data_IF_789959657948
#
_entry.id   IF_789959657948
#
_cell.length_a   1.000
_cell.length_b   1.000
_cell.length_c   1.000
_cell.angle_alpha   90.00
_cell.angle_beta   90.00
_cell.angle_gamma   90.00
#
_symmetry.space_group_name_H-M   'P 1'
#
loop_
_entity.id
_entity.type
_entity.pdbx_description
1 polymer ?
#
# COMPACT_ATOMS: atom_id res chain seq x y z
N UNK A 1 -22.31 -24.62 -16.97
CA UNK A 1 -21.76 -23.50 -16.21
C UNK A 1 -20.38 -23.30 -16.07
N UNK A 2 -20.27 -21.95 -16.53
CA UNK A 2 -18.57 -21.60 -16.39
C UNK A 2 -18.77 -20.42 -15.10
N UNK A 3 -18.41 -20.80 -14.53
CA UNK A 3 -17.72 -19.94 -13.26
C UNK A 3 -17.36 -18.71 -13.42
N UNK A 4 -18.10 -17.58 -12.66
CA UNK A 4 -17.54 -16.20 -12.96
C UNK A 4 -15.95 -16.04 -12.65
N UNK A 5 -15.27 -15.59 -13.67
CA UNK A 5 -14.04 -15.20 -13.53
C UNK A 5 -14.16 -14.23 -12.45
N UNK A 6 -13.95 -13.71 -11.52
CA UNK A 6 -14.01 -12.03 -10.64
C UNK A 6 -12.86 -10.88 -12.01
N UNK A 7 -12.94 -10.75 -13.17
CA UNK A 7 -12.42 -9.68 -13.77
C UNK A 7 -12.14 -8.50 -12.89
N UNK A 8 -12.52 -7.90 -11.87
CA UNK A 8 -12.37 -6.85 -10.72
C UNK A 8 -11.54 -6.60 -9.91
N UNK A 9 -10.50 -6.65 -10.12
CA UNK A 9 -9.30 -6.22 -9.40
C UNK A 9 -8.10 -5.87 -10.41
N UNK A 10 -8.08 -4.57 -10.24
CA UNK A 10 -7.26 -3.95 -11.32
C UNK A 10 -5.49 -4.41 -11.04
N UNK A 11 -4.67 -4.43 -12.13
CA UNK A 11 -3.62 -4.79 -12.00
C UNK A 11 -2.63 -4.23 -10.77
N UNK A 12 -2.35 -5.49 -10.00
CA UNK A 12 -1.23 -5.24 -9.11
C UNK A 12 -0.45 -3.98 -9.12
N UNK A 13 0.53 -3.46 -10.08
CA UNK A 13 0.69 -2.23 -10.30
C UNK A 13 -0.11 -0.98 -10.18
N UNK A 14 -1.26 -1.24 -10.92
CA UNK A 14 -2.66 -0.26 -11.03
C UNK A 14 -2.74 0.35 -9.47
N UNK A 15 -2.96 -1.14 -8.75
CA UNK A 15 -3.81 -0.66 -7.53
C UNK A 15 -2.48 0.07 -6.43
N UNK A 16 -1.18 -0.39 -6.80
CA UNK A 16 -0.29 0.56 -6.16
C UNK A 16 0.03 1.90 -6.35
N UNK A 17 -0.59 2.36 -7.86
CA UNK A 17 -0.10 3.65 -7.93
C UNK A 17 -1.67 4.23 -7.52
N UNK A 18 -2.74 3.47 -7.59
CA UNK A 18 -4.27 4.37 -6.36
C UNK A 18 -3.90 5.25 -5.08
N UNK A 19 -3.19 3.39 -4.77
CA UNK A 19 -3.17 3.41 -2.99
C UNK A 19 -1.74 4.78 -2.80
N UNK A 20 -0.96 4.91 -3.49
CA UNK A 20 0.07 5.65 -3.42
C UNK A 20 -0.75 7.64 -3.66
N UNK A 21 -1.22 7.37 -4.88
CA UNK A 21 -2.33 8.78 -4.94
C UNK A 21 -3.41 9.28 -4.41
N UNK A 22 -3.82 8.17 -3.39
CA UNK A 22 -4.93 8.24 -2.25
C UNK A 22 -4.28 9.22 -0.99
N UNK A 23 -2.68 8.16 -0.91
CA UNK A 23 -2.21 8.23 0.17
C UNK A 23 -1.30 10.37 0.61
N UNK A 24 -1.20 10.43 -0.82
CA UNK A 24 -0.46 11.74 -1.15
C UNK A 24 -1.68 12.96 -1.45
N UNK A 25 -2.90 12.50 -1.84
CA UNK A 25 -4.06 13.13 -1.13
C UNK A 25 -4.53 14.00 0.08
N UNK A 26 -4.51 12.57 0.50
CA UNK A 26 -4.91 12.36 2.24
C UNK A 26 -3.83 13.54 2.92
N UNK A 27 -2.45 14.02 2.57
CA UNK A 27 -1.69 14.81 2.62
C UNK A 27 -1.82 15.99 2.68
N UNK A 28 -2.52 16.35 1.40
CA UNK A 28 -3.42 17.74 0.67
C UNK A 28 -3.41 18.65 1.99
N UNK A 29 -4.28 18.06 2.75
CA UNK A 29 -4.93 18.59 3.96
C UNK A 29 -4.27 19.23 5.41
N UNK A 30 -3.11 18.50 5.33
CA UNK A 30 -2.07 18.38 6.76
C UNK A 30 -1.72 20.01 6.81
N UNK A 31 -1.67 20.95 5.96
CA UNK A 31 -1.15 21.92 6.55
C UNK A 31 -2.32 23.07 7.30
N UNK A 32 -3.77 22.45 7.41
CA UNK A 32 -5.05 22.72 7.88
C UNK A 32 -4.95 22.26 9.37
N UNK A 33 -4.42 21.39 9.25
CA UNK A 33 -4.61 20.53 10.76
C UNK A 33 -4.02 20.93 11.83
N UNK A 34 -4.74 20.68 12.97
CA UNK A 34 -3.94 20.58 14.73
C UNK A 34 -2.83 19.70 14.42
N UNK A 35 -1.52 20.24 15.17
CA UNK A 35 -0.36 19.66 14.85
C UNK A 35 -0.31 18.14 15.46
N UNK A 36 -1.13 17.45 16.32
CA UNK A 36 -1.38 16.44 16.63
C UNK A 36 -1.70 15.72 15.48
N UNK A 37 -2.92 16.37 14.73
CA UNK A 37 -3.70 15.32 13.97
C UNK A 37 -3.50 15.13 12.66
N UNK A 38 -2.34 16.42 12.14
CA UNK A 38 -1.05 16.30 10.85
C UNK A 38 -0.15 15.13 11.25
N UNK A 39 0.41 14.88 12.48
CA UNK A 39 1.29 14.06 12.52
C UNK A 39 0.54 12.86 12.55
N UNK A 40 -0.32 12.61 13.28
CA UNK A 40 -0.98 10.89 13.01
C UNK A 40 -1.09 10.73 11.83
N UNK A 41 -1.80 12.00 10.52
CA UNK A 41 -2.01 11.68 9.61
C UNK A 41 -0.50 11.27 8.64
N UNK A 42 0.45 12.12 8.95
CA UNK A 42 1.25 11.72 8.64
C UNK A 42 2.04 10.73 8.51
N UNK A 43 2.07 9.87 10.09
CA UNK A 43 2.35 8.66 10.16
C UNK A 43 1.82 7.49 9.36
N UNK A 44 0.53 7.66 9.06
CA UNK A 44 -0.83 6.64 8.32
C UNK A 44 0.25 6.78 6.55
N UNK A 45 0.09 7.84 6.84
CA UNK A 45 0.37 8.35 4.57
C UNK A 45 1.77 7.43 5.12
N UNK A 46 2.83 7.86 5.63
CA UNK A 46 3.71 7.02 5.61
C UNK A 46 3.67 5.63 5.80
N UNK A 47 3.24 4.78 6.57
CA UNK A 47 2.76 3.72 6.56
C UNK A 47 2.28 2.72 5.24
N UNK A 48 1.15 3.69 4.80
CA UNK A 48 0.64 3.36 3.55
C UNK A 48 1.56 3.43 2.61
N UNK A 49 2.49 4.01 2.36
CA UNK A 49 3.32 4.63 1.12
C UNK A 49 4.46 3.14 1.40
N UNK A 50 4.94 2.88 2.62
CA UNK A 50 5.81 2.08 2.91
C UNK A 50 5.36 0.47 2.02
N UNK A 51 4.21 0.05 2.40
CA UNK A 51 3.59 -1.00 1.66
C UNK A 51 3.37 -1.18 0.56
N UNK A 52 3.06 -0.15 -0.15
CA UNK A 52 2.36 0.15 -1.55
C UNK A 52 3.68 0.03 -2.39
N UNK A 53 4.78 0.99 -1.79
CA UNK A 53 6.04 0.87 -2.36
C UNK A 53 7.20 -0.16 -2.24
N UNK A 54 7.11 -1.34 -0.97
CA UNK A 54 8.29 -2.06 -0.54
C UNK A 54 6.82 -3.29 -0.32
N UNK A 55 6.22 -3.83 -1.45
CA UNK A 55 5.52 -4.58 -0.74
C UNK A 55 6.27 -6.42 -0.26
N UNK A 56 7.35 -6.13 -0.59
CA UNK A 56 8.36 -7.35 0.09
C UNK A 56 8.87 -7.12 1.43
N UNK A 57 8.98 -5.61 1.86
CA UNK A 57 9.70 -5.18 2.99
C UNK A 57 8.52 -5.61 4.21
N UNK A 58 7.41 -5.94 3.75
CA UNK A 58 6.06 -6.27 4.67
C UNK A 58 5.76 -7.50 4.86
N UNK A 59 6.64 -8.39 3.75
CA UNK A 59 6.54 -10.01 3.93
C UNK A 59 7.26 -10.22 4.56
N UNK A 60 7.39 -10.84 6.06
CA UNK A 60 8.54 -11.89 6.78
C UNK A 60 8.79 -12.83 5.09
N UNK A 61 10.00 -12.00 4.74
CA UNK A 61 10.49 -13.52 4.28
C UNK A 61 10.46 -15.06 4.33
N UNK A 62 9.47 -15.44 3.83
CA UNK A 62 9.47 -16.87 3.57
C UNK A 62 10.44 -17.69 3.22
N UNK A 63 11.10 -18.33 4.23
CA UNK A 63 12.27 -18.57 3.71
C UNK A 63 12.47 -19.33 2.38
N UNK A 64 13.38 -19.04 1.52
CA UNK A 64 13.54 -19.63 0.65
C UNK A 64 13.88 -20.86 0.71
N UNK A 65 13.46 -22.02 0.30
CA UNK A 65 13.54 -23.48 0.46
C UNK A 65 14.81 -23.81 -0.27
N UNK A 66 15.72 -23.68 0.27
CA UNK A 66 17.07 -24.05 -0.30
C UNK A 66 16.82 -25.38 -1.03
N UNK A 67 16.68 -25.43 -2.23
CA UNK A 67 16.18 -26.52 -3.12
C UNK A 67 17.64 -27.34 -3.18
N UNK A 68 18.29 -27.94 -2.35
CA UNK A 68 19.23 -28.26 -2.17
C UNK A 68 18.77 -29.44 -3.17
N UNK A 69 19.50 -29.92 -3.95
CA UNK A 69 19.59 -31.87 -4.29
C UNK A 69 18.12 -32.41 -5.20
#
# INVERSE_FOLDING_TARGET
MTAPTPRSAAPAPVRRIEEVAEAMADLGEVSTMPVADALAQLQEAHRRLLVALNPDAVQPSLPRLDRAR
#
